data_IF_487140479463
#
_entry.id   IF_487140479463
#
_cell.length_a   1.000
_cell.length_b   1.000
_cell.length_c   1.000
_cell.angle_alpha   90.00
_cell.angle_beta   90.00
_cell.angle_gamma   90.00
#
_symmetry.space_group_name_H-M   'P 1'
#
loop_
_entity.id
_entity.type
_entity.pdbx_description
1 polymer ?
#
# COMPACT_ATOMS: atom_id res chain seq x y z
N UNK A 1 -24.17 20.65 -6.53
CA UNK A 1 -24.14 19.25 -6.05
C UNK A 1 -23.07 18.22 -7.12
N UNK A 2 -22.33 19.08 -8.06
CA UNK A 2 -21.61 18.48 -8.63
C UNK A 2 -20.11 18.02 -7.71
N UNK A 3 -20.16 19.02 -6.67
CA UNK A 3 -19.02 18.59 -5.91
C UNK A 3 -18.75 17.39 -5.00
N UNK A 4 -19.68 17.09 -4.76
CA UNK A 4 -19.77 15.72 -3.91
C UNK A 4 -19.17 14.51 -5.13
N UNK A 5 -19.29 14.42 -5.97
CA UNK A 5 -19.01 13.23 -7.16
C UNK A 5 -17.58 12.75 -7.38
N UNK A 6 -17.20 14.03 -7.20
CA UNK A 6 -15.84 14.37 -7.85
C UNK A 6 -14.73 13.98 -6.35
N UNK A 7 -15.43 14.21 -5.51
CA UNK A 7 -14.90 14.36 -3.97
C UNK A 7 -14.42 12.86 -3.87
N UNK A 8 -15.43 12.00 -3.80
CA UNK A 8 -16.23 10.57 -3.72
C UNK A 8 -15.09 9.72 -5.04
N UNK A 9 -15.28 9.75 -6.04
CA UNK A 9 -14.21 9.59 -6.97
C UNK A 9 -12.68 9.69 -6.03
N UNK A 10 -12.53 10.63 -6.31
CA UNK A 10 -10.75 10.83 -5.59
C UNK A 10 -10.84 10.22 -4.14
N UNK A 11 -11.87 10.20 -3.17
CA UNK A 11 -11.65 8.83 -2.07
C UNK A 11 -11.50 7.66 -2.55
N UNK A 12 -12.23 7.43 -3.89
CA UNK A 12 -12.09 6.07 -4.05
C UNK A 12 -10.76 5.37 -4.90
N UNK A 13 -10.12 6.59 -5.66
CA UNK A 13 -8.99 6.69 -6.40
C UNK A 13 -7.59 6.70 -4.97
N UNK A 14 -8.05 7.24 -4.19
CA UNK A 14 -7.15 7.05 -3.05
C UNK A 14 -7.23 5.75 -2.60
N UNK A 15 -8.25 5.14 -1.70
CA UNK A 15 -8.60 3.74 -1.74
C UNK A 15 -7.85 2.64 -2.59
N UNK A 16 -7.83 2.71 -3.44
CA UNK A 16 -7.43 1.89 -4.89
C UNK A 16 -5.67 2.13 -4.99
N UNK A 17 -5.05 3.15 -4.92
CA UNK A 17 -3.74 3.54 -4.73
C UNK A 17 -3.27 2.92 -3.60
N UNK A 18 -4.20 3.13 -2.35
CA UNK A 18 -3.74 2.09 -1.33
C UNK A 18 -3.41 1.03 -1.23
N UNK A 19 -4.49 -0.21 -1.85
CA UNK A 19 -4.41 -1.54 -1.50
C UNK A 19 -3.11 -1.92 -2.79
N UNK A 20 -3.19 -0.46 -3.74
CA UNK A 20 -1.68 -1.76 -4.50
C UNK A 20 -0.67 -1.28 -4.06
N UNK A 21 -0.23 0.06 -3.32
CA UNK A 21 0.91 0.29 -1.99
C UNK A 21 1.18 -1.14 -1.24
N UNK A 22 0.09 -1.39 -0.73
CA UNK A 22 -0.10 -2.56 -0.07
C UNK A 22 0.80 -4.14 -0.55
N UNK A 23 -0.46 -4.32 -1.63
CA UNK A 23 -0.01 -5.40 -2.49
C UNK A 23 1.70 -5.25 -2.66
N UNK A 24 2.08 -4.76 -3.16
CA UNK A 24 3.62 -4.14 -3.63
C UNK A 24 4.64 -4.23 -2.50
N UNK A 25 3.92 -4.25 -1.48
CA UNK A 25 4.94 -3.95 -0.14
C UNK A 25 4.63 -5.56 0.31
N UNK A 26 3.70 -6.07 -0.24
CA UNK A 26 3.51 -7.82 0.31
C UNK A 26 4.27 -8.25 -0.99
N UNK A 27 4.52 -8.26 -1.60
CA UNK A 27 5.37 -8.57 -2.36
C UNK A 27 6.65 -8.49 -2.51
N UNK A 28 6.89 -8.11 -1.47
CA UNK A 28 8.99 -7.64 -0.78
C UNK A 28 9.16 -6.55 -1.33
N UNK A 29 8.40 -5.30 -1.94
CA UNK A 29 8.75 -3.93 -2.36
C UNK A 29 9.24 -2.94 -1.12
N UNK A 30 10.29 -2.64 -0.88
CA UNK A 30 10.58 -1.79 0.12
C UNK A 30 9.88 -0.43 0.32
N UNK A 31 9.56 0.25 1.25
CA UNK A 31 8.88 1.51 1.03
C UNK A 31 9.44 2.53 0.21
N UNK A 32 10.73 2.75 0.52
CA UNK A 32 11.46 3.57 -0.88
C UNK A 32 12.09 3.57 -1.76
N UNK A 33 11.20 2.13 -2.34
CA UNK A 33 11.21 1.69 -3.38
C UNK A 33 9.73 2.76 -4.21
N UNK A 34 8.88 2.27 -3.19
CA UNK A 34 7.06 2.42 -3.75
C UNK A 34 7.18 4.03 -4.01
N UNK A 35 8.03 4.75 -3.06
CA UNK A 35 8.16 6.76 -3.14
C UNK A 35 8.54 6.72 -4.01
N UNK A 36 9.92 5.88 -4.65
CA UNK A 36 10.23 6.05 -5.77
C UNK A 36 9.74 6.53 -7.00
N UNK A 37 9.05 5.01 -7.31
CA UNK A 37 8.19 5.02 -8.25
C UNK A 37 6.97 5.76 -8.69
N UNK A 38 6.39 6.26 -7.35
CA UNK A 38 5.20 7.65 -7.23
C UNK A 38 6.02 8.75 -7.08
N UNK A 39 7.06 8.84 -7.15
CA UNK A 39 7.73 10.59 -7.18
C UNK A 39 7.55 11.70 -6.03
N UNK A 40 7.33 10.67 -4.80
CA UNK A 40 7.15 10.99 -3.43
C UNK A 40 8.40 11.14 -2.56
N UNK A 41 8.92 11.85 -1.37
CA UNK A 41 9.59 11.34 -0.29
C UNK A 41 9.07 10.08 0.56
N UNK A 42 9.78 9.07 0.93
CA UNK A 42 9.65 8.02 1.63
C UNK A 42 8.72 8.61 3.17
N UNK A 43 9.19 9.52 3.57
CA UNK A 43 8.16 10.03 4.77
C UNK A 43 6.76 10.31 4.27
N UNK A 44 6.46 10.78 3.13
CA UNK A 44 4.97 11.16 2.60
C UNK A 44 4.65 9.90 1.93
N UNK A 45 4.97 8.69 1.90
CA UNK A 45 4.63 7.84 2.01
C UNK A 45 3.76 7.02 3.25
N UNK A 46 5.02 7.21 4.23
CA UNK A 46 4.78 6.55 5.25
C UNK A 46 3.38 7.25 5.83
N UNK A 47 3.15 8.38 6.23
CA UNK A 47 2.06 9.50 6.49
C UNK A 47 0.91 9.12 5.65
N UNK A 48 0.99 8.43 4.61
CA UNK A 48 -0.20 8.20 3.80
C UNK A 48 -0.66 6.25 4.89
N UNK A 49 0.48 5.63 5.37
CA UNK A 49 -0.03 4.37 5.26
C UNK A 49 -0.72 4.74 7.00
N UNK A 50 -1.56 3.83 7.45
CA UNK A 50 -2.04 3.46 8.74
C UNK A 50 -1.08 3.34 9.69
N UNK A 51 -1.02 3.58 10.90
CA UNK A 51 -0.09 3.58 12.03
C UNK A 51 -0.14 1.84 12.58
N UNK A 52 0.73 1.54 12.26
CA UNK A 52 1.29 0.00 12.69
C UNK A 52 0.69 -1.17 11.90
N UNK A 53 0.33 -0.54 10.84
CA UNK A 53 0.17 -1.51 9.86
C UNK A 53 1.64 -1.99 9.21
N UNK A 54 2.74 -1.56 9.06
CA UNK A 54 3.81 -2.12 8.61
C UNK A 54 4.33 -4.07 9.15
N UNK A 55 3.80 -3.59 10.85
CA UNK A 55 3.79 -5.02 11.47
C UNK A 55 2.68 -6.12 10.73
N UNK A 56 1.65 -5.87 10.61
CA UNK A 56 0.83 -6.82 10.01
C UNK A 56 1.13 -7.33 8.45
N UNK A 57 1.76 -6.52 7.89
CA UNK A 57 2.24 -6.77 6.58
C UNK A 57 3.48 -7.73 6.57
N UNK A 58 4.28 -7.40 7.35
CA UNK A 58 5.22 -8.47 7.83
C UNK A 58 4.88 -9.84 8.07
N UNK A 59 3.68 -9.42 9.11
CA UNK A 59 2.97 -10.98 9.40
C UNK A 59 2.23 -11.88 7.52
N UNK A 60 1.67 -11.00 7.28
CA UNK A 60 0.83 -11.32 6.08
C UNK A 60 2.03 -11.81 5.06
N UNK A 61 2.87 -10.69 4.74
CA UNK A 61 3.84 -11.73 3.57
C UNK A 61 4.49 -12.70 4.60
N UNK A 62 5.28 -12.57 5.37
CA UNK A 62 5.19 -14.14 6.09
C UNK A 62 3.98 -15.71 5.76
N UNK A 63 2.91 -15.33 6.02
CA UNK A 63 1.98 -16.46 5.88
C UNK A 63 1.73 -16.81 4.33
N UNK A 64 1.95 -15.71 3.32
CA UNK A 64 2.22 -16.14 1.67
C UNK A 64 3.61 -17.40 1.35
N UNK A 65 4.57 -17.08 1.92
CA UNK A 65 5.63 -17.54 1.59
C UNK A 65 5.70 -19.45 2.40
N UNK A 66 5.16 -19.55 3.59
CA UNK A 66 4.82 -20.38 4.40
C UNK A 66 3.54 -21.50 3.67
N UNK A 67 2.84 -20.84 2.79
CA UNK A 67 1.62 -21.85 1.56
C UNK A 67 2.64 -22.24 0.05
N UNK A 68 3.29 -21.45 -0.18
CA UNK A 68 4.21 -22.76 -0.92
C UNK A 68 4.80 -23.92 -0.94
N UNK A 69 4.05 -25.07 -1.04
CA UNK A 69 4.98 -26.35 -0.62
C UNK A 69 5.79 -26.64 -1.83
N UNK A 70 7.30 -26.61 -1.75
CA UNK A 70 8.05 -27.44 -2.88
C UNK A 70 7.50 -28.34 -3.73
N UNK A 71 7.11 -27.94 -5.19
CA UNK A 71 7.03 -28.72 -6.04
C UNK A 71 8.14 -29.38 -6.58
#
# INVERSE_FOLDING_TARGET
MASDESSELLGELKAVKMLLILQAMISGCQQKHVAAALGVSEATLSRMLPKGLGKDLARVSERRFRTEPEA
#
